data_IF_187201412310
#
_entry.id   IF_187201412310
#
_cell.length_a   1.000
_cell.length_b   1.000
_cell.length_c   1.000
_cell.angle_alpha   90.00
_cell.angle_beta   90.00
_cell.angle_gamma   90.00
#
_symmetry.space_group_name_H-M   'P 1'
#
loop_
_entity.id
_entity.type
_entity.pdbx_description
1 polymer ?
#
# COMPACT_ATOMS: atom_id res chain seq x y z
N UNK A 1 -9.87 -40.48 -40.22
CA UNK A 1 -9.27 -40.28 -39.34
C UNK A 1 -9.08 -38.66 -39.03
N UNK A 2 -8.12 -38.12 -39.87
CA UNK A 2 -7.92 -36.84 -40.11
C UNK A 2 -9.23 -35.28 -39.01
N UNK A 3 -10.17 -35.89 -39.42
CA UNK A 3 -11.14 -34.91 -39.00
C UNK A 3 -11.86 -35.40 -37.32
N UNK A 4 -11.35 -36.50 -36.75
CA UNK A 4 -11.57 -36.07 -35.07
C UNK A 4 -10.14 -35.58 -35.00
N UNK A 5 -9.17 -36.31 -35.14
CA UNK A 5 -7.58 -35.34 -34.92
C UNK A 5 -7.76 -33.63 -34.70
N UNK A 6 -8.28 -33.28 -35.99
CA UNK A 6 -8.73 -31.93 -36.12
C UNK A 6 -9.09 -31.18 -35.25
N UNK A 7 -10.44 -31.78 -34.81
CA UNK A 7 -11.31 -31.18 -33.38
C UNK A 7 -10.67 -31.60 -32.26
N UNK A 8 -9.91 -32.97 -32.41
CA UNK A 8 -9.14 -32.93 -31.07
C UNK A 8 -8.31 -31.99 -30.23
N UNK A 9 -7.08 -31.18 -31.48
CA UNK A 9 -6.38 -29.83 -31.16
C UNK A 9 -6.94 -29.04 -31.63
N UNK A 10 -8.31 -29.41 -31.80
CA UNK A 10 -9.06 -27.65 -31.90
C UNK A 10 -9.45 -26.95 -30.39
N UNK A 11 -9.64 -28.55 -29.59
CA UNK A 11 -10.75 -28.31 -28.29
C UNK A 11 -9.48 -28.43 -26.99
N UNK A 12 -8.38 -29.00 -27.70
CA UNK A 12 -7.02 -28.81 -26.74
C UNK A 12 -6.28 -26.99 -26.69
N UNK A 13 -6.69 -26.81 -27.57
CA UNK A 13 -5.87 -25.17 -27.89
C UNK A 13 -6.71 -24.42 -26.99
N UNK A 14 -8.41 -24.57 -27.30
CA UNK A 14 -8.90 -23.55 -26.59
C UNK A 14 -8.96 -24.13 -24.91
N UNK A 15 -8.78 -25.15 -24.56
CA UNK A 15 -8.47 -25.66 -23.13
C UNK A 15 -7.12 -25.06 -22.77
N UNK A 16 -5.95 -24.82 -23.30
CA UNK A 16 -4.90 -24.58 -22.53
C UNK A 16 -4.70 -22.51 -23.15
N UNK A 17 -5.75 -22.48 -24.27
CA UNK A 17 -5.66 -20.79 -24.37
C UNK A 17 -6.69 -20.30 -22.64
N UNK A 18 -7.44 -21.08 -21.99
CA UNK A 18 -8.47 -20.45 -21.06
C UNK A 18 -7.12 -20.62 -19.91
N UNK A 19 -6.10 -21.67 -19.61
CA UNK A 19 -5.58 -21.47 -18.82
C UNK A 19 -4.48 -21.15 -18.88
N UNK A 20 -4.02 -20.32 -19.69
CA UNK A 20 -3.11 -19.38 -19.85
C UNK A 20 -3.46 -17.85 -19.19
N UNK A 21 -4.79 -17.83 -19.71
CA UNK A 21 -5.66 -16.49 -19.14
C UNK A 21 -5.58 -16.40 -17.88
N UNK A 22 -5.60 -17.56 -17.37
CA UNK A 22 -6.31 -17.51 -15.89
C UNK A 22 -4.64 -17.34 -14.90
N UNK A 23 -3.84 -18.10 -15.76
CA UNK A 23 -2.44 -18.16 -15.13
C UNK A 23 -1.75 -16.29 -15.50
N UNK A 24 -2.14 -16.08 -16.35
CA UNK A 24 -1.72 -14.67 -16.52
C UNK A 24 -2.41 -13.44 -15.57
N UNK A 25 -3.62 -13.96 -15.17
CA UNK A 25 -5.08 -13.53 -14.35
C UNK A 25 -4.16 -13.45 -13.01
N UNK A 26 -4.05 -14.59 -12.53
CA UNK A 26 -2.98 -14.99 -11.23
C UNK A 26 -1.42 -14.08 -11.14
N UNK A 27 -0.71 -14.16 -12.32
CA UNK A 27 0.29 -12.98 -12.20
C UNK A 27 -0.12 -11.61 -11.96
N UNK A 28 -0.54 -10.97 -12.87
CA UNK A 28 -1.43 -9.78 -12.82
C UNK A 28 -2.00 -9.05 -11.39
N UNK A 29 -2.48 -10.03 -10.53
CA UNK A 29 -3.39 -9.69 -9.26
C UNK A 29 -2.14 -9.76 -8.26
N UNK A 30 -1.04 -11.01 -8.18
CA UNK A 30 0.26 -10.67 -7.51
C UNK A 30 1.03 -9.31 -7.52
N UNK A 31 1.00 -9.56 -8.96
CA UNK A 31 2.13 -7.86 -8.99
C UNK A 31 1.13 -6.39 -8.44
N UNK A 32 -0.02 -6.65 -8.81
CA UNK A 32 -0.44 -5.38 -8.42
C UNK A 32 -0.64 -5.37 -6.95
N UNK A 33 -0.99 -6.83 -6.10
CA UNK A 33 -1.17 -6.75 -4.44
C UNK A 33 0.54 -6.00 -4.32
N UNK A 34 1.67 -6.93 -4.61
CA UNK A 34 2.91 -6.24 -4.63
C UNK A 34 2.87 -4.74 -4.45
N UNK A 35 2.41 -4.22 -5.27
CA UNK A 35 2.47 -2.68 -5.66
C UNK A 35 2.04 -2.11 -4.51
N UNK A 36 0.62 -2.51 -3.88
CA UNK A 36 -0.49 -1.93 -3.33
C UNK A 36 0.29 -2.18 -1.48
N UNK A 37 1.06 -3.24 -1.63
CA UNK A 37 1.84 -3.85 -0.15
C UNK A 37 2.77 -2.57 -0.01
N UNK A 38 4.03 -2.83 -0.95
CA UNK A 38 4.99 -1.33 -1.02
C UNK A 38 4.54 -0.04 -0.72
N UNK A 39 3.08 0.31 -1.09
CA UNK A 39 2.90 1.33 -1.13
C UNK A 39 2.14 1.58 0.53
N UNK A 40 1.75 0.77 0.68
CA UNK A 40 1.00 0.52 2.50
C UNK A 40 2.02 0.57 3.40
N UNK A 41 3.11 0.11 3.23
CA UNK A 41 4.28 -0.15 3.94
C UNK A 41 5.29 1.70 3.68
N UNK A 42 5.33 1.87 2.83
CA UNK A 42 5.58 3.62 2.70
C UNK A 42 4.34 4.80 3.45
N UNK A 43 3.09 4.19 3.31
CA UNK A 43 2.57 5.01 3.96
C UNK A 43 2.64 4.87 5.48
N UNK A 44 2.85 3.88 5.90
CA UNK A 44 3.01 3.43 7.46
C UNK A 44 4.52 4.30 8.06
N UNK A 45 5.37 4.00 7.46
CA UNK A 45 6.88 4.42 7.75
C UNK A 45 6.31 6.11 8.04
N UNK A 46 5.52 7.04 6.63
CA UNK A 46 4.97 8.69 6.88
C UNK A 46 4.39 8.52 8.56
N UNK A 47 3.39 7.75 8.49
CA UNK A 47 2.04 8.21 9.37
C UNK A 47 3.18 7.59 10.96
N UNK A 48 4.07 6.76 11.05
CA UNK A 48 4.90 6.61 12.08
C UNK A 48 5.76 8.05 12.35
N UNK A 49 6.27 8.36 11.40
CA UNK A 49 7.28 9.89 11.54
C UNK A 49 6.21 10.78 12.25
N UNK A 50 4.94 11.15 11.30
CA UNK A 50 4.30 12.11 11.94
C UNK A 50 4.38 11.66 13.27
N UNK A 51 3.52 10.64 13.69
CA UNK A 51 3.47 10.40 15.27
C UNK A 51 4.43 10.49 15.77
N UNK A 52 5.43 10.63 15.49
CA UNK A 52 6.74 10.76 16.54
C UNK A 52 6.95 12.25 16.28
N UNK A 53 6.69 12.97 15.28
CA UNK A 53 6.61 14.59 15.19
C UNK A 53 5.83 15.20 16.60
N UNK A 54 4.79 14.93 16.28
CA UNK A 54 3.69 15.04 17.37
C UNK A 54 3.80 15.07 18.90
N UNK A 55 4.31 13.33 18.66
CA UNK A 55 4.92 13.04 20.37
C UNK A 55 5.91 13.80 20.60
N UNK A 56 6.98 14.50 19.85
CA UNK A 56 7.98 15.35 19.88
C UNK A 56 7.52 16.46 20.48
N UNK A 57 6.80 17.46 19.60
CA UNK A 57 5.70 18.72 19.63
C UNK A 57 4.75 18.59 20.78
N UNK A 58 4.50 17.66 21.48
CA UNK A 58 3.79 17.34 22.56
C UNK A 58 4.94 17.12 23.25
N UNK A 59 5.92 17.34 23.65
CA UNK A 59 6.94 16.42 24.75
C UNK A 59 6.83 17.56 25.69
N UNK A 60 6.41 17.83 27.16
CA UNK A 60 6.71 18.61 27.71
C UNK A 60 7.85 19.50 28.25
N UNK A 61 8.59 19.11 27.50
CA UNK A 61 10.00 20.21 27.83
C UNK A 61 9.89 20.83 26.11
N UNK A 62 9.19 21.04 24.99
CA UNK A 62 8.78 21.46 24.01
C UNK A 62 7.99 22.70 23.98
N UNK A 63 6.67 21.86 25.44
CA UNK A 63 5.49 22.64 25.68
C UNK A 63 5.50 23.63 26.49
N UNK A 64 6.26 22.99 27.99
CA UNK A 64 7.03 24.57 29.18
C UNK A 64 7.41 25.68 28.41
N UNK A 65 8.23 25.96 27.15
CA UNK A 65 8.65 27.27 26.85
C UNK A 65 7.69 27.99 26.46
N UNK A 66 6.80 27.16 25.95
CA UNK A 66 5.97 27.77 25.15
C UNK A 66 4.50 28.48 25.87
N UNK A 67 4.06 27.53 27.20
CA UNK A 67 3.31 27.70 28.08
C UNK A 67 3.85 28.74 28.96
N UNK A 68 5.10 29.28 29.97
CA UNK A 68 5.78 29.61 30.08
C UNK A 68 5.85 31.42 29.43
N UNK A 69 6.27 31.18 27.84
CA UNK A 69 6.04 32.25 27.30
C UNK A 69 4.64 33.42 27.03
N UNK A 70 3.73 32.18 26.61
CA UNK A 70 2.29 32.33 26.66
C UNK A 70 1.83 33.26 28.30
N UNK A 71 2.09 32.71 29.36
CA UNK A 71 1.89 33.63 30.74
C UNK A 71 2.10 34.88 30.86
N UNK A 72 3.75 35.24 30.48
CA UNK A 72 4.41 36.03 30.98
C UNK A 72 3.69 37.39 29.74
N UNK A 73 2.94 36.60 28.78
CA UNK A 73 2.69 37.52 27.66
C UNK A 73 0.89 38.10 28.08
N UNK A 74 0.61 36.79 29.31
CA UNK A 74 -1.17 37.15 29.76
C UNK A 74 -0.80 38.21 30.84
N UNK A 75 0.23 38.53 31.53
CA UNK A 75 0.62 38.94 32.70
C UNK A 75 1.19 39.90 32.67
N UNK A 76 1.38 40.70 31.23
CA UNK A 76 1.71 41.96 30.13
C UNK A 76 0.64 42.81 29.99
N UNK A 77 -0.09 42.51 29.97
CA UNK A 77 -1.68 42.94 29.43
C UNK A 77 -2.96 43.15 30.28
#
# INVERSE_FOLDING_TARGET
MNRKLIITIIVFSFAMLELLAVRQGHINTAHKMTLQHRKIEATTEKLNTLKIQIEKACAPSELQPILVQADKVHEQQ
#
